data_IF_763543589315
#
_entry.id   IF_763543589315
#
_cell.length_a   1.000
_cell.length_b   1.000
_cell.length_c   1.000
_cell.angle_alpha   90.00
_cell.angle_beta   90.00
_cell.angle_gamma   90.00
#
_symmetry.space_group_name_H-M   'P 1'
#
loop_
_entity.id
_entity.type
_entity.pdbx_description
1 polymer ?
#
# COMPACT_ATOMS: atom_id res chain seq x y z
N UNK A 1 -7.04 -17.88 -4.43
CA UNK A 1 -5.52 -17.69 -4.80
C UNK A 1 -5.29 -16.63 -3.30
N UNK A 2 -4.76 -16.96 -2.25
CA UNK A 2 -4.54 -16.47 -1.22
C UNK A 2 -4.24 -14.84 -1.60
N UNK A 3 -4.21 -13.49 -1.32
CA UNK A 3 -3.99 -11.92 -2.09
C UNK A 3 -3.51 -11.90 -0.54
N UNK A 4 -1.82 -11.47 -0.50
CA UNK A 4 -0.76 -11.43 0.79
C UNK A 4 -0.45 -9.86 0.08
N UNK A 5 -1.36 -9.19 -0.36
CA UNK A 5 -0.85 -7.39 -1.11
C UNK A 5 -0.22 -6.53 0.01
N UNK A 6 -1.04 -6.44 1.12
CA UNK A 6 -0.69 -5.51 2.27
C UNK A 6 0.82 -6.11 2.98
N UNK A 7 0.44 -7.53 3.09
CA UNK A 7 2.01 -8.14 3.70
C UNK A 7 3.35 -7.99 2.47
N UNK A 8 2.69 -7.82 1.38
CA UNK A 8 3.60 -8.02 -0.08
C UNK A 8 4.30 -6.65 0.04
N UNK A 9 4.00 -5.74 -0.09
CA UNK A 9 3.93 -3.93 -0.02
C UNK A 9 4.48 -3.67 1.35
N UNK A 10 4.32 -3.71 2.27
CA UNK A 10 4.86 -4.14 4.02
C UNK A 10 6.25 -4.45 3.65
N UNK A 11 6.43 -6.01 3.30
CA UNK A 11 7.79 -6.14 2.70
C UNK A 11 9.01 -5.84 2.11
N UNK A 12 7.71 -5.46 0.88
CA UNK A 12 9.31 -4.71 0.13
C UNK A 12 9.75 -3.50 0.31
N UNK A 13 8.91 -2.25 1.65
CA UNK A 13 9.43 -1.26 2.15
C UNK A 13 10.18 -1.37 3.47
N UNK A 14 10.65 -3.04 3.68
CA UNK A 14 10.92 -3.46 5.23
C UNK A 14 12.64 -2.84 5.22
N UNK A 15 12.95 -2.47 6.26
CA UNK A 15 14.63 -2.46 6.71
C UNK A 15 14.83 -3.52 7.30
N UNK A 16 14.73 -4.77 7.19
CA UNK A 16 15.07 -5.82 7.57
C UNK A 16 14.37 -6.52 5.99
N UNK A 17 15.36 -8.39 6.12
CA UNK A 17 14.74 -9.27 5.35
C UNK A 17 13.79 -9.75 6.03
N UNK A 18 12.37 -10.16 5.58
CA UNK A 18 10.90 -10.53 6.09
C UNK A 18 10.71 -11.61 5.67
N UNK A 19 10.86 -12.90 6.47
CA UNK A 19 9.77 -14.13 5.76
C UNK A 19 8.00 -14.29 6.92
N UNK A 20 7.77 -14.61 5.57
CA UNK A 20 6.39 -15.02 6.20
C UNK A 20 5.93 -16.48 6.02
N UNK A 21 5.44 -16.99 6.87
CA UNK A 21 5.22 -18.16 6.79
C UNK A 21 3.76 -18.05 7.40
N UNK A 22 3.18 -18.81 6.29
CA UNK A 22 1.19 -19.05 6.44
C UNK A 22 1.15 -20.41 7.13
N UNK A 23 -0.66 -20.10 7.33
CA UNK A 23 -1.03 -21.65 7.80
C UNK A 23 -1.01 -22.49 6.63
N UNK A 24 -0.61 -23.98 6.84
CA UNK A 24 -0.32 -25.03 5.63
C UNK A 24 1.20 -24.51 5.18
N UNK A 25 2.15 -24.00 6.08
CA UNK A 25 3.67 -24.11 5.96
C UNK A 25 4.26 -23.65 4.65
N UNK A 26 3.26 -22.45 3.44
CA UNK A 26 4.08 -21.56 2.46
C UNK A 26 4.74 -20.75 3.43
N UNK A 27 6.18 -20.46 2.65
CA UNK A 27 7.06 -19.71 2.82
C UNK A 27 7.16 -18.48 2.24
N UNK A 28 7.12 -16.85 2.08
CA UNK A 28 7.69 -15.91 1.47
C UNK A 28 8.74 -15.30 1.99
N UNK A 29 9.44 -15.69 1.45
CA UNK A 29 11.11 -14.57 1.46
C UNK A 29 11.34 -13.34 1.10
N UNK A 30 11.22 -12.35 1.75
CA UNK A 30 11.59 -11.24 1.10
C UNK A 30 13.12 -9.79 1.43
N UNK A 31 13.91 -9.98 0.59
CA UNK A 31 15.08 -9.50 1.03
C UNK A 31 14.89 -8.06 0.76
N UNK A 32 15.71 -7.14 1.78
CA UNK A 32 15.23 -5.86 1.98
C UNK A 32 15.89 -4.92 0.85
N UNK A 33 14.77 -3.87 0.37
CA UNK A 33 15.39 -3.16 -0.45
C UNK A 33 16.97 -2.68 -0.50
N UNK A 34 17.77 -2.34 -1.73
CA UNK A 34 19.20 -1.32 -1.64
C UNK A 34 18.22 -0.08 -2.10
N UNK A 35 17.64 -0.10 -2.54
CA UNK A 35 16.55 1.43 -2.72
C UNK A 35 15.35 1.67 -2.63
N UNK A 36 14.38 2.79 -2.12
CA UNK A 36 13.54 2.71 -2.02
C UNK A 36 13.31 4.52 -2.59
N UNK A 37 12.19 4.28 -3.57
CA UNK A 37 12.02 5.65 -4.16
C UNK A 37 10.44 5.86 -4.33
N UNK A 38 9.50 6.82 -4.56
CA UNK A 38 8.53 7.47 -4.86
C UNK A 38 8.75 8.34 -6.27
N UNK A 39 7.79 7.34 -7.27
CA UNK A 39 7.53 8.18 -8.99
C UNK A 39 7.16 9.22 -9.06
N UNK A 40 7.26 9.72 -10.12
CA UNK A 40 6.50 10.96 -9.94
C UNK A 40 5.07 10.66 -10.49
N UNK A 41 4.37 9.36 -11.14
CA UNK A 41 3.48 8.98 -11.34
C UNK A 41 2.69 9.16 -9.84
N UNK A 42 3.23 9.12 -8.75
CA UNK A 42 2.80 8.66 -7.62
C UNK A 42 1.41 9.93 -7.40
N UNK A 43 2.11 11.01 -7.73
CA UNK A 43 1.57 12.84 -8.01
C UNK A 43 0.12 12.90 -9.18
N UNK A 44 -0.26 11.81 -9.59
CA UNK A 44 -1.17 11.64 -10.43
C UNK A 44 -2.48 11.67 -9.66
N UNK A 45 -3.86 12.28 -10.21
CA UNK A 45 -4.70 12.27 -9.61
C UNK A 45 -5.77 11.03 -10.07
N UNK A 46 -6.45 10.55 -9.31
CA UNK A 46 -6.87 9.58 -9.53
C UNK A 46 -8.63 9.02 -9.05
N UNK A 47 -9.37 9.72 -9.27
CA UNK A 47 -10.80 9.54 -8.97
C UNK A 47 -11.48 8.19 -9.03
N UNK A 48 -12.15 7.89 -8.23
CA UNK A 48 -12.96 6.25 -7.95
C UNK A 48 -13.90 7.14 -8.43
N UNK A 49 -14.36 7.15 -9.79
CA UNK A 49 -16.00 7.52 -10.35
C UNK A 49 -17.05 6.16 -9.54
N UNK A 50 -16.96 5.74 -8.72
CA UNK A 50 -17.65 4.74 -7.94
C UNK A 50 -18.35 3.44 -8.82
N UNK A 51 -17.80 3.23 -9.56
CA UNK A 51 -18.39 1.89 -11.10
C UNK A 51 -18.48 0.92 -9.90
N UNK A 52 -18.16 0.52 -8.98
CA UNK A 52 -18.20 -1.01 -7.91
C UNK A 52 -17.54 -2.23 -8.80
N UNK A 53 -17.02 -1.57 -10.05
CA UNK A 53 -16.21 -2.99 -10.64
C UNK A 53 -14.78 -3.39 -10.29
N UNK A 54 -14.37 -2.00 -9.52
CA UNK A 54 -12.86 -2.80 -8.66
C UNK A 54 -12.94 -2.95 -7.05
N UNK A 55 -14.15 -2.68 -6.78
CA UNK A 55 -14.84 -3.12 -5.22
C UNK A 55 -15.53 -3.96 -5.41
N UNK A 56 -15.70 -4.93 -6.30
CA UNK A 56 -16.37 -6.14 -6.91
C UNK A 56 -15.90 -6.92 -6.87
N UNK A 57 -13.67 -6.59 -7.07
CA UNK A 57 -13.06 -8.12 -6.95
C UNK A 57 -13.13 -8.76 -5.75
N UNK A 58 -12.93 -10.09 -6.01
CA UNK A 58 -13.20 -11.04 -4.81
C UNK A 58 -11.66 -11.34 -4.51
N UNK A 59 -10.98 -11.19 -3.87
CA UNK A 59 -9.98 -10.94 -2.82
C UNK A 59 -10.11 -11.01 -1.49
N UNK A 60 -9.46 -11.90 -0.68
CA UNK A 60 -9.88 -12.25 0.98
C UNK A 60 -9.01 -10.55 1.32
N UNK A 61 -9.66 -10.04 2.26
CA UNK A 61 -9.63 -8.84 2.73
C UNK A 61 -8.72 -9.27 3.83
N UNK A 62 -7.91 -8.45 4.38
CA UNK A 62 -6.84 -8.57 5.32
C UNK A 62 -6.82 -7.60 6.58
N UNK A 63 -7.02 -7.04 7.70
CA UNK A 63 -6.27 -6.26 8.75
C UNK A 63 -5.49 -6.61 9.69
N UNK A 64 -4.74 -5.94 10.37
CA UNK A 64 -3.99 -5.48 11.27
C UNK A 64 -4.08 -5.39 12.76
N UNK A 65 -5.07 -4.97 12.77
CA UNK A 65 -5.84 -4.70 13.83
C UNK A 65 -7.45 -5.08 14.00
N UNK A 66 -8.18 -5.48 15.36
CA UNK A 66 -9.77 -5.24 14.87
C UNK A 66 -9.89 -3.70 16.07
N UNK A 67 -8.88 -3.47 16.45
CA UNK A 67 -9.51 -1.80 16.91
C UNK A 67 -10.14 -0.89 16.04
N UNK A 68 -10.93 -0.09 16.36
CA UNK A 68 -11.58 0.51 15.56
C UNK A 68 -12.72 0.07 14.54
N UNK A 69 -12.67 -1.22 14.12
CA UNK A 69 -13.19 -1.64 13.21
C UNK A 69 -15.45 -1.77 13.68
N UNK A 70 -15.95 -1.69 13.18
CA UNK A 70 -17.74 -1.82 13.13
C UNK A 70 -17.59 -2.81 13.96
N UNK A 71 -18.42 -3.39 14.47
CA UNK A 71 -19.15 -4.22 15.36
C UNK A 71 -19.41 -5.67 14.08
N UNK A 72 -20.13 -4.80 13.59
CA UNK A 72 -20.85 -5.77 11.80
C UNK A 72 -19.30 -6.74 10.66
N UNK A 73 -18.58 -5.61 11.04
CA UNK A 73 -17.14 -6.13 10.18
C UNK A 73 -16.28 -7.71 11.24
N UNK A 74 -16.24 -7.21 12.31
CA UNK A 74 -15.66 -7.92 13.58
C UNK A 74 -16.02 -9.22 13.91
N UNK A 75 -17.44 -9.07 13.55
CA UNK A 75 -18.37 -10.68 13.67
C UNK A 75 -18.08 -11.39 12.81
N UNK A 76 -17.58 -10.76 11.26
CA UNK A 76 -17.19 -11.54 9.90
C UNK A 76 -15.75 -11.87 9.84
N UNK A 77 -14.69 -11.53 10.54
CA UNK A 77 -13.70 -11.88 10.50
C UNK A 77 -13.65 -13.11 11.21
N UNK A 78 -12.39 -13.88 10.87
CA UNK A 78 -11.98 -14.87 10.70
C UNK A 78 -10.26 -14.46 11.26
N UNK A 79 -9.52 -15.09 12.31
CA UNK A 79 -8.31 -15.46 11.98
C UNK A 79 -7.31 -15.84 11.56
N UNK A 80 -6.18 -15.50 11.65
CA UNK A 80 -5.28 -16.26 10.45
C UNK A 80 -3.57 -16.00 10.66
N UNK A 81 -3.25 -16.97 11.69
CA UNK A 81 -2.35 -17.05 12.25
C UNK A 81 -0.90 -16.72 11.00
N UNK A 82 -0.34 -15.65 11.62
CA UNK A 82 1.07 -15.85 10.67
C UNK A 82 2.19 -16.04 11.44
N UNK A 83 3.35 -16.37 10.99
CA UNK A 83 4.62 -16.36 11.64
C UNK A 83 5.70 -15.15 10.66
N UNK A 84 6.31 -14.36 11.05
CA UNK A 84 7.01 -12.80 10.78
C UNK A 84 8.11 -13.39 11.16
N UNK A 85 9.16 -13.74 10.41
CA UNK A 85 10.28 -13.80 11.19
C UNK A 85 10.21 -15.17 12.54
N UNK A 86 9.80 -15.36 12.36
CA UNK A 86 9.28 -16.51 13.33
C UNK A 86 8.45 -16.55 14.82
N UNK A 87 7.91 -15.08 14.62
CA UNK A 87 6.99 -14.61 15.96
C UNK A 87 5.84 -15.02 15.50
N UNK A 88 5.08 -15.40 15.76
CA UNK A 88 3.45 -15.60 15.70
C UNK A 88 2.99 -13.85 15.49
N UNK A 89 1.96 -14.23 14.81
CA UNK A 89 1.25 -12.41 15.13
C UNK A 89 -0.44 -12.90 14.28
N UNK A 90 -1.20 -12.84 15.08
CA UNK A 90 -3.15 -12.84 14.24
C UNK A 90 -3.25 -11.80 13.30
N UNK A 91 -3.79 -12.42 12.18
CA UNK A 91 -4.04 -11.63 11.19
C UNK A 91 -5.67 -11.39 11.47
N UNK A 92 -6.64 -10.59 10.71
CA UNK A 92 -8.02 -10.63 10.63
C UNK A 92 -8.46 -10.85 8.89
N UNK A 93 -8.87 -11.98 8.74
CA UNK A 93 -8.93 -11.60 7.35
C UNK A 93 -11.09 -12.12 7.40
N UNK A 94 -11.25 -11.27 6.43
CA UNK A 94 -12.90 -11.76 5.51
C UNK A 94 -12.69 -12.22 4.14
N UNK A 95 -12.83 -13.64 4.35
CA UNK A 95 -12.87 -14.47 2.90
C UNK A 95 -14.23 -13.84 1.93
N UNK A 96 -13.77 -13.24 0.73
CA UNK A 96 -14.63 -12.83 0.14
C UNK A 96 -15.42 -14.12 -0.94
N UNK A 97 -16.12 -14.06 -0.85
CA UNK A 97 -17.04 -15.34 -1.68
C UNK A 97 -16.58 -15.12 -3.23
N UNK A 98 -15.94 -15.95 -3.68
CA UNK A 98 -15.28 -15.54 -4.92
C UNK A 98 -16.50 -15.95 -6.24
N UNK A 99 -17.47 -16.31 -5.51
CA UNK A 99 -18.52 -17.02 -6.86
C UNK A 99 -19.39 -15.59 -6.83
N UNK A 100 -19.14 -14.53 -6.23
CA UNK A 100 -20.35 -13.59 -6.76
C UNK A 100 -19.15 -12.51 -7.19
N UNK A 101 -19.62 -11.87 -7.85
CA UNK A 101 -19.26 -10.91 -8.70
C UNK A 101 -19.54 -9.65 -8.29
N UNK A 102 -19.58 -9.62 -6.89
CA UNK A 102 -19.80 -8.24 -6.06
C UNK A 102 -19.68 -8.93 -4.54
N UNK A 103 -18.78 -7.66 -3.65
CA UNK A 103 -18.13 -7.85 -2.76
C UNK A 103 -19.46 -7.52 -1.83
N UNK A 104 -19.91 -8.38 -0.78
CA UNK A 104 -20.64 -8.40 0.39
C UNK A 104 -21.27 -6.93 0.40
N UNK A 105 -19.98 -6.35 1.01
CA UNK A 105 -20.11 -4.56 1.49
C UNK A 105 -20.39 -3.71 0.71
N UNK A 106 -20.53 -4.01 -1.03
CA UNK A 106 -21.19 -2.91 -1.94
C UNK A 106 -22.12 -3.06 -2.05
N UNK A 107 -23.00 -2.18 -1.84
CA UNK A 107 -24.41 -1.51 -2.17
C UNK A 107 -24.20 -0.26 -3.51
N UNK A 108 -25.66 -0.16 -4.25
CA UNK A 108 -25.48 0.67 -5.36
C UNK A 108 -27.03 1.70 -4.91
N UNK A 109 -26.80 2.87 -5.63
CA UNK A 109 -27.60 3.78 -5.31
C UNK A 109 -28.53 3.42 -6.63
N UNK A 110 -29.92 4.88 -6.71
CA UNK A 110 -30.70 4.49 -7.85
C UNK A 110 -29.85 4.89 -8.77
N UNK A 111 -28.45 5.88 -9.22
CA UNK A 111 -28.08 6.08 -10.32
C UNK A 111 -26.53 5.27 -10.47
N UNK A 112 -27.12 3.93 -10.22
CA UNK A 112 -25.64 2.84 -10.75
C UNK A 112 -24.78 3.22 -9.63
N UNK A 113 -24.24 3.99 -8.64
CA UNK A 113 -22.89 4.19 -8.15
C UNK A 113 -22.80 3.37 -7.10
N UNK A 114 -21.95 2.57 -6.86
CA UNK A 114 -21.56 1.72 -5.77
C UNK A 114 -20.96 2.66 -4.50
N UNK A 115 -21.87 2.18 -3.30
CA UNK A 115 -21.73 2.69 -2.18
C UNK A 115 -20.63 1.42 -1.41
N UNK A 116 -20.60 1.67 -0.09
CA UNK A 116 -19.24 0.38 0.51
C UNK A 116 -19.93 0.65 2.08
N UNK A 117 -20.27 -0.12 2.42
CA UNK A 117 -20.84 -0.06 3.77
C UNK A 117 -19.40 0.05 5.20
N UNK A 118 -18.51 -0.87 4.62
CA UNK A 118 -17.12 -0.90 5.56
C UNK A 118 -16.37 0.46 4.79
N UNK A 119 -16.75 1.24 4.24
CA UNK A 119 -15.87 2.46 3.97
C UNK A 119 -15.18 3.16 4.57
N UNK A 120 -15.56 3.35 5.84
CA UNK A 120 -14.26 4.04 7.09
C UNK A 120 -13.69 3.03 7.23
N UNK A 121 -13.91 0.86 7.31
CA UNK A 121 -12.99 0.11 7.75
C UNK A 121 -12.42 -0.45 6.79
N UNK A 122 -12.32 0.32 5.53
CA UNK A 122 -11.66 -0.23 4.85
C UNK A 122 -10.17 -0.67 4.86
N UNK A 123 -9.83 -2.28 4.66
CA UNK A 123 -8.44 -2.51 4.76
C UNK A 123 -7.44 -1.58 4.01
N UNK A 124 -5.97 -1.11 4.19
CA UNK A 124 -5.12 -0.65 2.95
C UNK A 124 -5.07 -0.66 1.89
N UNK A 125 -5.37 -1.92 1.14
CA UNK A 125 -5.33 -2.95 -0.02
C UNK A 125 -7.16 -2.28 -0.78
N UNK A 126 -8.15 -1.95 -0.27
CA UNK A 126 -9.37 -1.67 -0.84
C UNK A 126 -9.71 -0.23 -0.32
N UNK A 127 -8.71 0.59 0.45
CA UNK A 127 -8.90 2.18 0.64
C UNK A 127 -8.01 3.01 -0.69
N UNK A 128 -7.21 2.51 -1.31
CA UNK A 128 -6.21 2.96 -2.24
C UNK A 128 -5.80 1.86 -3.34
N UNK A 129 -6.84 1.30 -4.01
CA UNK A 129 -6.28 0.41 -5.32
C UNK A 129 -5.72 0.49 -6.60
N UNK A 130 -4.95 1.93 -6.67
CA UNK A 130 -4.00 2.32 -7.67
C UNK A 130 -2.70 2.25 -7.21
N UNK A 131 -2.23 2.51 -6.02
CA UNK A 131 -1.18 2.72 -4.77
C UNK A 131 -0.03 1.89 -5.09
N UNK A 132 0.80 1.11 -5.01
CA UNK A 132 1.74 -0.23 -5.34
C UNK A 132 3.07 0.20 -4.75
N UNK A 133 3.61 -1.08 -4.04
CA UNK A 133 5.10 -0.85 -3.38
C UNK A 133 5.66 -1.79 -4.58
N UNK A 134 5.75 -1.07 -5.52
CA UNK A 134 6.74 -2.44 -6.45
C UNK A 134 8.09 -2.47 -6.41
N UNK A 135 9.15 -3.92 -6.29
CA UNK A 135 9.97 -3.89 -6.18
C UNK A 135 10.37 -4.83 -7.40
N UNK A 136 11.63 -3.84 -7.97
CA UNK A 136 12.62 -4.96 -9.34
C UNK A 136 14.05 -4.65 -8.71
N UNK A 137 14.43 -6.12 -8.84
CA UNK A 137 16.13 -6.29 -8.23
C UNK A 137 16.60 -5.70 -6.86
N UNK A 138 15.51 -5.57 -5.93
CA UNK A 138 15.45 -4.52 -4.53
C UNK A 138 15.80 -3.49 -4.75
N UNK A 139 14.96 -2.86 -5.92
CA UNK A 139 14.46 -1.12 -6.26
C UNK A 139 13.13 -1.18 -5.73
N UNK A 140 12.84 -0.76 -4.59
CA UNK A 140 11.20 -0.61 -4.34
C UNK A 140 10.84 0.86 -4.65
N UNK A 141 9.81 0.98 -5.33
CA UNK A 141 9.19 2.07 -5.61
C UNK A 141 7.72 2.38 -5.45
N UNK A 142 7.22 3.01 -4.97
CA UNK A 142 6.46 3.61 -4.53
C UNK A 142 5.47 4.77 -5.69
N UNK A 143 4.43 4.06 -6.28
CA UNK A 143 3.85 4.50 -7.96
C UNK A 143 2.67 4.36 -7.43
N UNK A 144 1.38 4.89 -8.35
CA UNK A 144 0.07 4.99 -8.48
C UNK A 144 0.16 4.36 -9.73
N UNK A 145 -0.81 3.35 -9.67
CA UNK A 145 -0.98 2.77 -11.75
C UNK A 145 -2.39 2.36 -11.81
N UNK A 146 -3.20 3.33 -12.66
CA UNK A 146 -4.44 3.39 -13.20
C UNK A 146 -4.50 1.88 -13.89
N UNK A 147 -3.63 1.53 -14.57
CA UNK A 147 -3.83 0.36 -14.92
C UNK A 147 -3.67 -0.87 -15.61
N UNK A 148 -3.59 -1.34 -13.79
CA UNK A 148 -3.11 -2.58 -13.32
C UNK A 148 -4.72 -3.24 -12.95
N UNK A 149 -4.91 -3.10 -11.66
CA UNK A 149 -6.27 -3.91 -11.15
C UNK A 149 -7.65 -3.25 -11.84
N UNK A 150 -7.78 -1.52 -12.07
CA UNK A 150 -8.50 -1.13 -12.35
C UNK A 150 -9.09 -1.98 -13.66
N UNK A 151 -8.24 -1.61 -14.77
CA UNK A 151 -8.66 -2.05 -16.27
C UNK A 151 -8.68 -3.45 -16.47
N UNK A 152 -8.19 -4.60 -15.96
CA UNK A 152 -8.65 -5.69 -15.60
C UNK A 152 -9.98 -6.13 -15.44
N UNK A 153 -10.53 -5.51 -14.48
CA UNK A 153 -12.30 -5.05 -14.26
C UNK A 153 -12.91 -4.16 -15.15
N UNK A 154 -12.65 -3.46 -15.84
CA UNK A 154 -13.32 -2.32 -16.89
C UNK A 154 -13.87 -0.78 -15.82
N UNK A 155 -13.00 -0.70 -14.94
CA UNK A 155 -13.25 0.04 -13.93
C UNK A 155 -12.83 1.63 -14.86
N UNK A 156 -13.60 2.53 -15.00
CA UNK A 156 -13.11 3.91 -15.34
C UNK A 156 -12.89 4.75 -15.31
N UNK A 157 -11.51 4.47 -14.64
CA UNK A 157 -10.83 5.77 -13.81
C UNK A 157 -9.97 6.56 -15.04
N UNK A 158 -9.82 8.17 -14.77
CA UNK A 158 -9.49 8.37 -16.00
C UNK A 158 -8.41 9.41 -15.06
N UNK A 159 -7.01 9.82 -16.61
CA UNK A 159 -5.49 10.68 -16.40
C UNK A 159 -6.58 12.01 -15.64
N UNK A 160 -6.39 12.60 -14.09
CA UNK A 160 -6.59 13.93 -14.39
C UNK A 160 -5.05 14.38 -13.51
N UNK A 161 -5.60 15.86 -13.97
CA UNK A 161 -3.91 16.58 -12.94
C UNK A 161 -3.62 16.15 -11.81
N UNK A 162 -2.65 16.64 -11.50
CA UNK A 162 -2.85 16.94 -9.55
C UNK A 162 -3.43 17.53 -8.93
N UNK A 163 -3.82 16.77 -7.79
CA UNK A 163 -5.57 17.46 -6.95
C UNK A 163 -4.23 17.15 -5.68
N UNK A 164 -4.57 18.51 -4.76
CA UNK A 164 -3.92 19.01 -3.80
C UNK A 164 -4.49 17.94 -2.75
N UNK A 165 -5.68 18.36 -2.69
CA UNK A 165 -6.74 18.38 -1.85
C UNK A 165 -6.59 16.61 -1.63
N UNK A 166 -6.73 15.91 -2.88
CA UNK A 166 -6.61 14.51 -2.47
C UNK A 166 -5.42 13.78 -2.46
N UNK A 167 -4.22 14.79 -2.68
CA UNK A 167 -2.80 14.06 -2.32
C UNK A 167 -2.90 14.06 -0.52
N UNK A 168 -3.33 14.94 0.10
CA UNK A 168 -3.18 15.13 1.31
C UNK A 168 -4.61 14.39 2.63
N UNK A 169 -5.94 14.23 1.33
CA UNK A 169 -6.65 13.48 2.06
C UNK A 169 -6.89 12.42 1.98
N UNK A 170 -6.18 11.78 1.17
CA UNK A 170 -6.06 10.61 0.61
C UNK A 170 -4.80 9.52 -0.11
N UNK A 171 -4.05 10.00 -0.22
CA UNK A 171 -2.17 9.55 -0.95
C UNK A 171 -1.79 9.61 0.60
N UNK A 172 -1.34 10.50 1.04
CA UNK A 172 -0.38 10.64 2.49
C UNK A 172 -1.73 9.89 3.75
N UNK A 173 -3.54 9.75 3.63
CA UNK A 173 -3.35 8.80 4.98
C UNK A 173 -3.44 7.29 4.61
N UNK A 174 -2.87 6.82 3.07
CA UNK A 174 -3.07 5.53 2.43
C UNK A 174 -1.73 5.01 3.54
N UNK A 175 -0.55 6.42 2.92
CA UNK A 175 0.78 5.67 3.24
C UNK A 175 0.89 5.19 5.12
N UNK A 176 0.10 6.38 5.27
CA UNK A 176 -0.11 6.21 7.38
C UNK A 176 -0.54 4.98 7.88
N UNK A 177 -2.15 4.41 7.28
CA UNK A 177 -2.79 3.44 6.98
C UNK A 177 -1.92 2.04 7.12
N UNK A 178 -0.45 1.74 5.68
CA UNK A 178 0.41 1.08 5.46
C UNK A 178 1.12 1.47 6.45
N UNK A 179 1.84 2.09 6.88
CA UNK A 179 2.66 2.69 8.31
C UNK A 179 2.22 1.84 9.63
N UNK A 180 1.22 2.17 9.44
CA UNK A 180 0.36 1.06 10.43
C UNK A 180 0.10 0.40 10.99
N UNK A 181 -0.17 -0.15 9.74
CA UNK A 181 -0.59 -2.13 9.72
C UNK A 181 1.33 -2.59 9.76
N UNK A 182 2.03 -1.76 9.32
CA UNK A 182 3.60 -2.11 9.34
C UNK A 182 3.87 -2.01 10.97
N UNK A 183 3.66 -1.16 11.62
CA UNK A 183 3.64 -1.26 13.17
C UNK A 183 3.02 -2.31 13.84
N UNK A 184 1.56 -2.87 13.86
CA UNK A 184 1.04 -3.36 14.04
C UNK A 184 1.48 -4.89 13.89
N UNK A 185 1.91 -5.08 13.05
CA UNK A 185 3.28 -6.43 12.31
C UNK A 185 4.62 -6.75 12.86
N UNK A 186 4.99 -5.83 13.71
CA UNK A 186 6.48 -5.29 14.27
C UNK A 186 7.34 -5.08 13.52
N UNK A 187 7.13 -4.61 11.82
CA UNK A 187 8.13 -4.62 11.03
C UNK A 187 8.50 -3.01 10.69
N UNK A 188 9.99 -2.43 10.98
CA UNK A 188 10.36 -1.60 10.76
C UNK A 188 10.44 -1.40 9.24
N UNK A 189 9.94 -0.35 8.62
CA UNK A 189 10.13 0.27 6.88
C UNK A 189 10.17 1.49 7.07
N UNK A 190 10.99 1.96 5.97
CA UNK A 190 10.64 2.86 5.29
C UNK A 190 9.59 4.41 5.31
N UNK A 191 8.13 3.38 5.91
CA UNK A 191 7.47 4.26 5.34
C UNK A 191 7.40 5.91 5.67
N UNK A 192 7.74 5.84 7.48
CA UNK A 192 8.16 7.40 8.37
C UNK A 192 9.17 8.19 7.55
N UNK A 193 10.17 7.70 6.62
CA UNK A 193 11.04 8.78 6.11
C UNK A 193 9.94 9.07 4.50
N UNK A 194 9.12 8.20 4.22
CA UNK A 194 8.29 8.90 2.72
C UNK A 194 7.71 9.64 3.30
N UNK A 195 6.72 9.71 4.64
CA UNK A 195 5.40 10.65 4.67
C UNK A 195 6.14 11.64 5.07
N UNK A 196 7.61 11.85 6.15
CA UNK A 196 8.14 13.06 6.08
C UNK A 196 8.89 13.92 5.48
N UNK A 197 9.25 12.94 4.24
CA UNK A 197 9.77 13.87 2.98
C UNK A 197 8.28 14.29 2.18
N UNK A 198 7.43 13.37 2.26
CA UNK A 198 6.28 14.56 1.23
C UNK A 198 5.74 14.97 2.16
N UNK A 199 5.60 14.92 3.65
CA UNK A 199 4.55 16.48 4.49
C UNK A 199 5.64 17.66 4.70
N UNK A 200 7.33 17.29 4.93
CA UNK A 200 8.14 18.55 5.14
C UNK A 200 7.38 19.77 4.17
N UNK A 201 8.03 20.54 5.12
CA UNK A 201 7.12 22.13 4.91
C UNK A 201 7.42 22.72 3.43
N UNK A 202 8.62 22.63 2.77
CA UNK A 202 9.64 22.63 1.75
C UNK A 202 8.80 22.35 0.94
N UNK A 203 8.79 20.96 0.97
CA UNK A 203 8.06 20.03 -0.48
C UNK A 203 6.81 20.02 -0.60
N UNK A 204 5.84 20.19 1.00
CA UNK A 204 4.20 20.36 0.75
C UNK A 204 4.15 22.13 -0.39
N UNK A 205 5.04 22.55 0.16
CA UNK A 205 4.90 24.19 -0.54
C UNK A 205 5.07 24.49 -2.18
N UNK A 206 6.25 23.60 -2.54
CA UNK A 206 6.40 23.42 -3.99
C UNK A 206 5.18 22.51 -4.49
N UNK A 207 4.59 21.52 -4.04
CA UNK A 207 3.41 20.67 -4.65
C UNK A 207 1.87 21.71 -4.46
N UNK A 208 1.87 22.31 -3.56
CA UNK A 208 0.57 23.16 -3.27
C UNK A 208 0.91 24.41 -4.97
N UNK A 209 2.12 24.77 -5.01
CA UNK A 209 2.13 25.83 -6.27
C UNK A 209 2.20 24.60 -7.31
N UNK A 210 1.86 23.63 -7.49
CA UNK A 210 2.13 22.97 -8.86
C UNK A 210 3.34 22.08 -9.31
N UNK A 211 4.23 22.52 -8.59
CA UNK A 211 5.69 22.39 -8.88
C UNK A 211 5.94 20.68 -8.49
N UNK A 212 5.55 19.75 -9.42
CA UNK A 212 5.61 18.53 -8.85
C UNK A 212 6.76 17.57 -9.53
N UNK A 213 7.66 16.82 -8.98
CA UNK A 213 8.73 16.46 -9.18
C UNK A 213 8.80 15.67 -10.89
N UNK A 214 9.70 15.83 -11.22
CA UNK A 214 10.02 15.47 -12.90
C UNK A 214 10.24 13.63 -12.59
N UNK A 215 11.40 13.70 -12.04
CA UNK A 215 11.70 12.60 -11.47
C UNK A 215 11.09 11.83 -9.68
N UNK A 216 11.96 10.64 -9.85
CA UNK A 216 11.90 9.82 -8.93
C UNK A 216 12.44 10.37 -7.56
N UNK A 217 11.59 10.66 -6.69
CA UNK A 217 12.21 11.16 -4.93
C UNK A 217 12.90 9.93 -4.14
N UNK A 218 14.13 9.79 -4.61
CA UNK A 218 14.96 8.72 -3.60
C UNK A 218 14.58 8.94 -2.05
N UNK A 219 14.71 7.99 -1.25
CA UNK A 219 14.00 8.04 0.21
C UNK A 219 15.20 7.12 0.65
N UNK A 220 15.80 6.19 0.12
CA UNK A 220 16.79 5.44 0.77
C UNK A 220 17.72 5.03 -0.89
N UNK A 221 19.07 4.84 -0.24
CA UNK A 221 19.83 4.08 -1.49
C UNK A 221 20.79 3.56 -0.24
N UNK A 222 20.81 2.15 -0.77
CA UNK A 222 22.44 1.33 0.34
C UNK A 222 23.89 2.19 -0.68
N UNK A 223 24.65 2.58 -0.01
CA UNK A 223 25.72 3.05 0.01
C UNK A 223 26.55 1.78 -0.52
N UNK A 224 27.06 2.07 -2.15
CA UNK A 224 28.16 0.95 -2.34
C UNK A 224 29.38 0.68 -1.52
N UNK A 225 29.88 -0.42 -1.40
CA UNK A 225 30.65 -0.53 -0.24
C UNK A 225 32.49 0.37 -1.44
N UNK A 226 32.13 0.64 -3.15
CA UNK A 226 32.97 0.69 -3.89
C UNK A 226 32.99 2.42 -3.36
N UNK A 227 32.36 3.08 -2.77
CA UNK A 227 32.65 4.53 -2.97
C UNK A 227 32.93 4.82 -1.35
N UNK A 228 32.42 3.80 -0.19
CA UNK A 228 33.04 3.91 0.53
C UNK A 228 34.59 3.87 1.13
N UNK A 229 34.95 2.52 0.38
CA UNK A 229 36.43 2.44 -0.29
C UNK A 229 37.18 3.38 -0.84
N UNK A 230 36.84 3.91 -1.75
CA UNK A 230 37.67 5.03 -2.83
C UNK A 230 37.66 6.34 -1.76
N UNK A 231 36.81 6.44 -0.99
CA UNK A 231 36.63 7.28 -0.06
C UNK A 231 37.85 7.32 0.53
N UNK A 232 37.66 5.86 1.68
CA UNK A 232 38.92 5.56 2.29
C UNK A 232 40.14 5.44 2.11
N UNK A 233 40.49 5.23 0.59
CA UNK A 233 41.38 5.51 -0.15
C UNK A 233 42.03 6.93 -0.53
N UNK A 234 41.45 8.24 -0.63
CA UNK A 234 41.43 9.97 -0.89
C UNK A 234 42.01 9.95 0.66
N UNK A 235 41.60 9.10 1.53
CA UNK A 235 42.07 10.23 3.10
C UNK A 235 42.91 9.43 4.00
N UNK A 236 43.83 8.43 2.66
CA UNK A 236 45.42 8.42 3.52
C UNK A 236 46.14 8.66 2.19
#
# INVERSE_FOLDING_TARGET
MFNLKLLQDIARISKKDIIFELPGGQKFKYKRPKRVSISPLFFRHGECKRCGRSCAVGFDLFWTSKSGLNSLLIEKLKEYPVKINGKEIDLFYYKNPRITPKCDFVSYDDKNKATCDIHQDKPVHCALNPVFVSCNKRNTTINKRHFGRNYKFGCEIEWEPFNYNQFINWDIPWLKALSQSAKDLNILTYLPEVINRLTSLDFNNKIKLGKLPKEAIVIYQKKSNVLIELWKKIKK
#
